data_IF_933950359016
#
_entry.id   IF_933950359016
#
_cell.length_a   1.000
_cell.length_b   1.000
_cell.length_c   1.000
_cell.angle_alpha   90.00
_cell.angle_beta   90.00
_cell.angle_gamma   90.00
#
_symmetry.space_group_name_H-M   'P 1'
#
loop_
_entity.id
_entity.type
_entity.pdbx_description
1 polymer ?
#
# COMPACT_ATOMS: atom_id res chain seq x y z
N UNK A 1 57.99 25.75 -35.42
CA UNK A 1 57.07 25.44 -34.06
C UNK A 1 56.51 26.53 -34.37
N UNK A 2 55.77 26.75 -35.29
CA UNK A 2 53.93 27.31 -35.84
C UNK A 2 53.11 27.55 -34.44
N UNK A 3 52.41 28.66 -33.75
CA UNK A 3 52.04 29.86 -34.87
C UNK A 3 51.10 30.60 -34.26
N UNK A 4 50.38 31.49 -34.92
CA UNK A 4 50.09 33.43 -33.92
C UNK A 4 48.24 32.59 -33.34
N UNK A 5 47.98 33.58 -32.28
CA UNK A 5 46.58 34.53 -32.40
C UNK A 5 45.35 34.22 -32.93
N UNK A 6 44.27 34.65 -31.72
CA UNK A 6 42.97 34.69 -31.83
C UNK A 6 41.60 34.36 -31.60
N UNK A 7 40.61 35.63 -31.30
CA UNK A 7 39.72 34.87 -30.76
C UNK A 7 38.64 35.24 -32.06
N UNK A 8 37.56 34.71 -31.84
CA UNK A 8 35.66 35.20 -33.13
C UNK A 8 35.90 33.75 -33.92
N UNK A 9 34.53 33.09 -33.26
CA UNK A 9 33.17 32.98 -34.08
C UNK A 9 32.75 31.32 -34.65
N UNK A 10 31.61 31.72 -34.25
CA UNK A 10 30.82 30.30 -34.25
C UNK A 10 29.79 29.59 -35.57
N UNK A 11 30.11 28.71 -35.63
CA UNK A 11 28.71 27.75 -36.56
C UNK A 11 28.81 26.18 -36.01
N UNK A 12 27.71 25.64 -35.74
CA UNK A 12 27.88 24.54 -35.40
C UNK A 12 27.62 23.30 -37.07
N UNK A 13 27.68 21.97 -36.59
CA UNK A 13 26.79 20.82 -36.98
C UNK A 13 27.28 19.26 -36.35
N UNK A 14 26.65 18.64 -36.37
CA UNK A 14 26.74 17.15 -35.75
C UNK A 14 27.48 16.59 -34.76
N UNK A 15 26.66 15.61 -34.15
CA UNK A 15 27.56 14.58 -33.19
C UNK A 15 27.92 13.68 -33.72
N UNK A 16 28.36 12.70 -32.41
CA UNK A 16 28.43 11.63 -32.26
C UNK A 16 28.01 10.92 -31.13
N UNK A 17 26.97 9.66 -31.21
CA UNK A 17 26.29 9.31 -30.26
C UNK A 17 27.34 8.73 -29.68
N UNK A 18 27.67 8.26 -28.45
CA UNK A 18 27.68 6.69 -27.70
C UNK A 18 26.94 7.14 -26.01
N UNK A 19 25.91 5.57 -25.76
CA UNK A 19 25.31 5.48 -24.61
C UNK A 19 25.54 6.32 -23.53
N UNK A 20 24.57 7.13 -23.17
CA UNK A 20 24.08 6.31 -22.14
C UNK A 20 23.41 5.47 -21.67
N UNK A 21 23.74 4.77 -20.79
CA UNK A 21 23.33 3.83 -19.77
C UNK A 21 21.96 4.14 -19.02
N UNK A 22 20.46 3.89 -19.07
CA UNK A 22 19.95 4.67 -18.34
C UNK A 22 19.86 3.86 -17.20
N UNK A 23 20.62 4.14 -15.49
CA UNK A 23 20.10 3.62 -15.23
C UNK A 23 19.15 4.00 -13.79
N UNK A 24 18.11 3.39 -14.71
CA UNK A 24 16.53 4.06 -13.96
C UNK A 24 16.65 2.84 -12.66
N UNK A 25 17.09 3.44 -11.71
CA UNK A 25 16.79 2.82 -10.33
C UNK A 25 15.13 3.44 -10.22
N UNK A 26 14.01 2.60 -10.55
CA UNK A 26 12.93 2.45 -10.43
C UNK A 26 12.80 2.57 -8.87
N UNK A 27 12.90 3.54 -7.77
CA UNK A 27 12.91 3.43 -6.64
C UNK A 27 11.74 2.15 -5.99
N UNK A 28 12.21 1.61 -4.44
CA UNK A 28 11.42 0.78 -3.65
C UNK A 28 10.23 1.32 -3.45
N UNK A 29 8.89 1.20 -3.66
CA UNK A 29 7.87 1.38 -3.78
C UNK A 29 7.62 1.19 -2.12
N UNK A 30 7.25 2.11 -1.71
CA UNK A 30 6.30 2.01 0.11
C UNK A 30 5.15 0.74 0.10
N UNK A 31 5.56 -0.03 1.11
CA UNK A 31 4.73 -1.62 1.41
C UNK A 31 4.59 -2.10 0.51
N UNK A 32 5.94 -2.68 -0.61
CA UNK A 32 6.27 -3.71 -1.53
C UNK A 32 6.55 -5.04 -0.67
N UNK A 33 7.06 -4.58 0.46
CA UNK A 33 7.49 -5.43 1.73
C UNK A 33 6.46 -5.17 2.83
N UNK A 34 5.75 -5.55 3.74
CA UNK A 34 5.34 -5.41 4.69
C UNK A 34 5.86 -6.26 6.13
N UNK A 35 5.74 -5.27 6.87
CA UNK A 35 6.10 -6.13 8.73
C UNK A 35 4.63 -6.57 8.77
N UNK A 36 4.37 -7.96 8.67
CA UNK A 36 3.12 -8.57 8.66
C UNK A 36 3.03 -9.23 9.92
N UNK A 37 3.91 -9.81 10.42
CA UNK A 37 3.49 -10.08 11.94
C UNK A 37 4.55 -9.88 13.36
N UNK A 38 4.39 -9.69 14.33
CA UNK A 38 5.38 -9.14 15.22
C UNK A 38 5.42 -9.92 16.69
N UNK A 39 5.94 -11.04 17.09
CA UNK A 39 5.88 -11.49 18.19
C UNK A 39 6.46 -11.13 19.27
N UNK A 40 6.39 -9.69 19.48
CA UNK A 40 7.54 -8.85 21.05
C UNK A 40 7.18 -9.66 22.22
N UNK A 41 6.39 -10.35 22.55
CA UNK A 41 6.20 -10.73 23.83
C UNK A 41 6.79 -12.56 24.07
N UNK A 42 7.09 -13.14 22.50
CA UNK A 42 7.92 -14.25 22.98
C UNK A 42 6.60 -15.51 22.84
N UNK A 43 6.77 -16.72 23.51
CA UNK A 43 5.73 -17.55 23.48
C UNK A 43 5.86 -17.90 25.13
N UNK A 44 5.23 -19.08 25.42
CA UNK A 44 4.84 -19.89 26.73
C UNK A 44 6.01 -20.50 27.00
N UNK A 45 6.49 -21.22 26.25
CA UNK A 45 8.30 -21.65 26.46
C UNK A 45 9.21 -20.96 26.62
N UNK A 46 9.43 -19.53 26.36
CA UNK A 46 10.24 -18.68 26.65
C UNK A 46 9.79 -17.09 25.82
N UNK A 47 10.27 -16.04 26.79
CA UNK A 47 10.21 -15.02 26.05
C UNK A 47 10.68 -14.48 25.00
N UNK A 48 12.24 -15.30 25.08
CA UNK A 48 13.24 -15.12 24.09
C UNK A 48 12.53 -15.65 22.94
N UNK A 49 11.70 -16.45 22.60
CA UNK A 49 10.73 -16.67 21.48
C UNK A 49 10.32 -15.95 20.43
N UNK A 50 11.02 -14.97 20.67
CA UNK A 50 10.51 -13.39 19.47
C UNK A 50 10.40 -14.20 17.57
N UNK A 51 9.91 -13.49 17.18
CA UNK A 51 10.02 -13.58 15.75
C UNK A 51 8.52 -12.75 15.12
N UNK A 52 9.30 -12.43 13.94
CA UNK A 52 8.93 -11.04 13.13
C UNK A 52 8.94 -11.55 11.87
N UNK A 53 7.80 -11.27 10.97
CA UNK A 53 6.83 -11.90 9.73
C UNK A 53 7.09 -11.00 8.53
N UNK A 54 7.65 -11.09 7.58
CA UNK A 54 7.17 -10.34 6.07
C UNK A 54 6.41 -10.55 5.58
N UNK A 55 5.66 -10.04 4.71
CA UNK A 55 4.50 -10.73 3.77
C UNK A 55 5.39 -9.51 2.27
N UNK A 56 5.06 -10.20 1.12
CA UNK A 56 5.24 -9.50 0.14
C UNK A 56 4.19 -9.19 -0.59
N UNK A 57 3.81 -8.28 -0.60
CA UNK A 57 2.56 -7.65 -1.30
C UNK A 57 2.78 -7.53 -2.85
N UNK A 58 3.84 -7.94 -3.29
CA UNK A 58 4.17 -7.59 -4.72
C UNK A 58 3.39 -9.08 -5.29
N UNK A 59 3.50 -9.59 -6.72
CA UNK A 59 3.45 -10.46 -7.66
C UNK A 59 4.40 -11.10 -7.91
N UNK A 60 5.72 -10.66 -8.13
CA UNK A 60 6.65 -11.10 -8.07
C UNK A 60 8.15 -11.35 -6.67
N UNK A 61 8.79 -12.39 -6.93
CA UNK A 61 9.86 -13.14 -5.85
C UNK A 61 10.57 -11.33 -5.70
N UNK A 62 10.96 -11.48 -4.51
CA UNK A 62 12.04 -10.38 -4.00
C UNK A 62 12.93 -10.69 -3.75
N UNK A 63 14.43 -10.18 -4.25
CA UNK A 63 15.98 -10.80 -3.62
C UNK A 63 15.86 -9.82 -2.64
N UNK A 64 15.92 -10.87 -0.95
CA UNK A 64 16.72 -9.28 -0.04
C UNK A 64 18.25 -9.87 0.65
N UNK A 65 18.90 -10.28 -0.51
CA UNK A 65 20.18 -10.71 -0.25
C UNK A 65 20.89 -8.91 -0.56
N UNK A 66 20.36 -8.32 -1.85
CA UNK A 66 20.63 -7.25 -2.08
C UNK A 66 20.44 -5.78 -1.28
N UNK A 67 21.02 -6.14 -0.01
CA UNK A 67 20.94 -4.98 0.71
C UNK A 67 20.14 -5.03 1.50
N UNK A 68 18.83 -5.41 1.68
CA UNK A 68 17.52 -4.78 2.36
C UNK A 68 17.84 -5.33 3.84
N UNK A 69 17.20 -4.00 5.42
CA UNK A 69 17.37 -4.75 6.39
C UNK A 69 16.16 -3.76 7.09
N UNK A 70 15.81 -4.69 8.57
CA UNK A 70 15.16 -4.71 9.37
C UNK A 70 15.86 -3.78 10.44
N UNK A 71 15.64 -2.65 11.22
CA UNK A 71 16.54 -1.88 11.97
C UNK A 71 15.93 -1.45 12.83
N UNK A 72 15.93 -1.57 14.49
CA UNK A 72 15.01 -1.24 15.42
C UNK A 72 15.72 0.27 16.02
N UNK A 73 14.45 1.28 16.39
CA UNK A 73 15.39 2.56 16.71
C UNK A 73 16.77 2.59 17.46
N UNK A 74 16.33 2.25 18.46
CA UNK A 74 17.77 1.88 19.55
C UNK A 74 18.86 1.23 18.75
N UNK A 75 19.08 0.70 17.77
CA UNK A 75 20.01 -0.04 17.05
C UNK A 75 19.73 -1.62 17.11
N UNK A 76 19.00 -2.56 17.78
CA UNK A 76 18.85 -3.95 18.37
C UNK A 76 17.70 -4.14 18.07
N UNK A 77 17.40 -5.20 16.94
CA UNK A 77 17.94 -5.66 16.20
C UNK A 77 18.13 -4.52 14.88
N UNK A 78 19.49 -4.65 14.32
CA UNK A 78 19.72 -4.08 13.34
C UNK A 78 20.24 -5.79 12.67
N UNK A 79 18.95 -5.99 11.59
CA UNK A 79 19.09 -6.93 10.74
C UNK A 79 19.39 -7.25 9.11
N UNK A 80 20.58 -7.72 8.79
CA UNK A 80 20.67 -7.89 7.28
C UNK A 80 20.27 -8.84 6.77
N UNK A 81 18.78 -8.80 5.89
CA UNK A 81 17.88 -10.08 5.57
C UNK A 81 18.77 -10.28 4.45
N UNK A 82 18.63 -11.82 3.97
CA UNK A 82 19.10 -13.24 2.67
C UNK A 82 17.90 -14.00 2.51
N UNK A 83 18.56 -14.54 1.06
CA UNK A 83 17.26 -15.19 0.63
C UNK A 83 16.56 -14.47 -0.09
N UNK A 84 15.25 -14.84 -0.91
CA UNK A 84 14.21 -14.14 -1.68
C UNK A 84 13.07 -14.41 -0.63
N UNK A 85 11.96 -13.64 -0.99
CA UNK A 85 10.53 -13.62 -0.41
C UNK A 85 9.70 -13.93 -1.60
N UNK A 86 9.05 -14.98 -2.03
CA UNK A 86 8.36 -15.25 -3.04
C UNK A 86 7.18 -14.57 -3.44
N UNK A 87 6.50 -14.23 -4.20
CA UNK A 87 5.41 -13.28 -4.30
C UNK A 87 4.18 -14.01 -3.50
N UNK A 88 3.29 -12.92 -3.14
CA UNK A 88 2.24 -13.27 -2.21
C UNK A 88 3.15 -14.23 -0.84
N UNK A 89 4.55 -14.50 -0.75
CA UNK A 89 4.53 -15.00 0.12
C UNK A 89 5.02 -14.66 1.69
N UNK A 90 5.68 -15.47 2.82
CA UNK A 90 6.24 -14.97 3.80
C UNK A 90 7.25 -15.33 3.85
N UNK A 91 8.02 -14.12 4.61
CA UNK A 91 9.38 -14.55 5.26
C UNK A 91 9.75 -14.30 6.85
N UNK A 92 9.89 -15.52 7.09
CA UNK A 92 9.89 -15.88 8.49
C UNK A 92 11.09 -15.79 9.53
N UNK A 93 11.28 -14.20 10.44
CA UNK A 93 12.76 -14.34 11.10
C UNK A 93 12.57 -14.99 12.37
N UNK A 94 13.30 -15.89 12.98
CA UNK A 94 13.26 -16.17 14.23
C UNK A 94 14.40 -15.53 15.22
N UNK A 95 14.01 -15.00 16.23
CA UNK A 95 15.59 -15.19 17.02
C UNK A 95 16.06 -16.23 18.05
N UNK A 96 17.63 -15.99 17.40
CA UNK A 96 17.99 -17.13 18.60
C UNK A 96 18.23 -18.47 17.45
N UNK A 97 18.03 -19.62 18.09
CA UNK A 97 18.45 -20.95 17.19
C UNK A 97 17.63 -21.35 16.20
N UNK A 98 16.58 -20.22 15.78
CA UNK A 98 15.05 -20.98 14.45
C UNK A 98 14.42 -22.17 15.22
N UNK A 99 14.03 -21.77 16.57
CA UNK A 99 13.13 -22.84 17.64
C UNK A 99 12.04 -22.04 17.98
N UNK A 100 11.92 -20.78 17.90
CA UNK A 100 10.90 -20.19 18.70
C UNK A 100 9.16 -21.10 18.23
N UNK A 101 8.92 -21.60 16.75
CA UNK A 101 8.24 -22.65 16.66
C UNK A 101 8.71 -23.43 15.81
N UNK A 102 7.47 -24.10 15.60
CA UNK A 102 7.85 -25.24 14.74
C UNK A 102 7.78 -25.08 12.79
N UNK A 103 7.31 -24.23 13.24
CA UNK A 103 7.41 -23.46 11.66
C UNK A 103 8.80 -23.02 11.26
N UNK A 104 9.28 -23.41 10.11
CA UNK A 104 10.66 -23.52 9.60
C UNK A 104 10.53 -22.30 9.45
N UNK A 105 11.53 -21.34 9.91
CA UNK A 105 12.02 -19.93 9.59
C UNK A 105 13.21 -19.98 8.02
N UNK A 106 12.59 -18.49 7.71
CA UNK A 106 13.54 -18.28 6.28
C UNK A 106 15.14 -17.84 7.06
N UNK A 107 15.10 -17.04 7.86
CA UNK A 107 16.48 -16.67 8.75
C UNK A 107 16.66 -16.15 10.02
N UNK A 108 17.35 -16.69 10.74
CA UNK A 108 17.54 -16.24 12.10
C UNK A 108 18.19 -15.01 12.58
N UNK A 109 17.58 -14.12 13.47
CA UNK A 109 18.56 -13.24 14.23
C UNK A 109 18.80 -12.85 15.50
N UNK A 110 19.60 -11.80 16.09
CA UNK A 110 20.32 -11.57 16.89
C UNK A 110 19.84 -10.26 17.38
N UNK A 111 19.77 -9.74 18.89
CA UNK A 111 19.32 -8.64 19.55
C UNK A 111 17.73 -8.90 19.77
N UNK A 112 17.41 -8.34 20.29
CA UNK A 112 15.84 -8.72 21.72
C UNK A 112 14.91 -7.34 20.86
N UNK A 113 13.80 -8.00 20.84
CA UNK A 113 12.72 -7.08 20.55
C UNK A 113 12.46 -6.36 22.33
N UNK A 114 12.37 -4.63 22.14
CA UNK A 114 12.13 -3.92 23.17
C UNK A 114 10.73 -4.22 23.60
N UNK A 115 10.21 -5.20 24.81
CA UNK A 115 8.86 -5.14 25.26
C UNK A 115 7.91 -3.75 25.69
N UNK A 116 9.02 -2.52 25.57
CA UNK A 116 8.26 -1.56 24.92
C UNK A 116 8.84 -0.44 24.23
N UNK A 117 8.26 0.63 23.57
CA UNK A 117 8.31 1.52 23.08
C UNK A 117 9.11 1.55 21.53
N UNK A 118 9.49 0.44 21.13
CA UNK A 118 10.41 0.14 19.54
C UNK A 118 9.97 0.34 18.42
N UNK A 119 10.53 1.03 17.60
CA UNK A 119 9.95 1.38 16.17
C UNK A 119 11.06 -0.12 15.47
N UNK A 120 10.53 -0.82 14.47
CA UNK A 120 11.18 -1.51 13.45
C UNK A 120 10.83 -0.73 12.41
N UNK A 121 12.04 -0.38 11.27
CA UNK A 121 12.19 -0.35 10.13
C UNK A 121 12.47 -0.52 8.95
N UNK A 122 11.75 -1.36 8.51
CA UNK A 122 12.44 -2.51 7.40
C UNK A 122 12.63 -0.96 5.62
N UNK A 123 14.07 -1.50 5.51
CA UNK A 123 14.44 -0.86 4.94
C UNK A 123 15.21 -1.65 3.87
N UNK A 124 14.71 -0.67 2.30
CA UNK A 124 15.51 -1.03 1.30
C UNK A 124 16.71 -1.23 1.22
N UNK A 125 17.67 -1.77 -0.09
CA UNK A 125 19.00 -1.23 -0.44
C UNK A 125 19.38 0.21 -0.88
N UNK A 126 18.45 0.85 -1.01
CA UNK A 126 18.74 2.59 -1.20
C UNK A 126 18.66 3.01 0.12
N UNK A 127 18.52 2.21 1.17
CA UNK A 127 18.09 2.95 2.14
C UNK A 127 16.06 3.32 2.59
N UNK A 128 15.45 3.26 1.84
CA UNK A 128 13.70 4.09 1.62
C UNK A 128 14.08 3.34 2.70
N UNK A 129 12.38 3.64 3.57
CA UNK A 129 11.49 2.73 4.33
C UNK A 129 10.75 2.66 3.85
N UNK A 130 10.38 1.12 3.07
CA UNK A 130 9.09 0.63 3.02
C UNK A 130 7.94 0.27 3.48
N UNK A 131 8.38 0.09 5.10
CA UNK A 131 7.30 -0.21 6.06
C UNK A 131 7.96 -0.07 7.54
N UNK A 132 6.75 0.29 8.61
CA UNK A 132 7.13 -0.11 9.54
C UNK A 132 6.54 -0.74 11.06
N UNK A 133 7.07 -0.85 11.99
CA UNK A 133 5.94 -1.29 12.51
C UNK A 133 6.07 -0.35 14.28
N UNK A 134 4.88 0.03 14.70
CA UNK A 134 4.85 0.78 15.98
C UNK A 134 5.54 2.29 15.74
N UNK A 135 5.21 2.79 14.36
CA UNK A 135 6.14 4.09 13.92
C UNK A 135 6.01 5.56 14.90
N UNK A 136 4.72 5.46 15.80
CA UNK A 136 4.74 6.67 17.06
C UNK A 136 5.41 6.41 18.12
N UNK A 137 6.51 5.52 17.88
CA UNK A 137 7.10 5.51 19.25
C UNK A 137 6.64 4.82 20.63
N UNK A 138 5.09 4.41 20.72
CA UNK A 138 4.69 4.53 22.04
C UNK A 138 4.67 3.20 22.33
N UNK A 139 4.14 2.34 23.55
CA UNK A 139 3.31 1.13 23.46
C UNK A 139 3.09 0.27 22.20
N UNK A 140 3.64 -0.94 21.91
CA UNK A 140 3.19 -1.63 20.76
C UNK A 140 1.59 -1.80 20.94
N UNK A 141 1.13 -1.62 19.60
CA UNK A 141 -0.42 -1.29 19.23
C UNK A 141 -0.71 -2.57 19.54
N UNK A 142 -0.91 -3.55 19.61
CA UNK A 142 -1.13 -5.05 19.66
C UNK A 142 -0.31 -5.90 20.22
N UNK A 143 -0.79 -7.09 20.29
CA UNK A 143 -0.57 -7.93 20.85
C UNK A 143 0.03 -8.26 22.52
N UNK A 144 0.07 -8.72 23.67
CA UNK A 144 -0.15 -9.25 25.28
C UNK A 144 0.60 -10.29 24.85
N UNK A 145 1.45 -9.79 26.56
CA UNK A 145 2.29 -10.45 27.30
C UNK A 145 1.89 -11.73 28.00
N UNK A 146 0.57 -11.98 28.22
CA UNK A 146 -0.60 -13.19 29.04
C UNK A 146 -1.78 -13.23 28.85
N UNK A 147 -1.66 -14.25 27.94
CA UNK A 147 -0.88 -15.01 27.73
C UNK A 147 -0.32 -14.34 26.32
N UNK A 148 1.62 -14.91 26.10
CA UNK A 148 2.08 -13.98 25.11
C UNK A 148 1.28 -14.50 24.12
N UNK A 149 1.35 -12.88 22.97
CA UNK A 149 0.57 -13.12 21.41
C UNK A 149 0.79 -12.30 20.93
N UNK A 150 1.11 -12.71 19.47
CA UNK A 150 2.04 -11.66 18.63
C UNK A 150 0.61 -10.74 17.88
N UNK A 151 1.47 -9.70 17.35
CA UNK A 151 0.55 -8.53 17.12
C UNK A 151 0.56 -8.95 15.30
N UNK A 152 -0.65 -8.89 15.00
CA UNK A 152 -0.76 -9.20 13.14
C UNK A 152 -1.65 -8.09 12.43
N UNK A 153 -0.84 -7.66 10.88
CA UNK A 153 -1.25 -6.80 10.69
C UNK A 153 -2.24 -6.87 9.96
N UNK A 154 -3.10 -5.98 9.97
CA UNK A 154 -4.89 -5.69 9.98
C UNK A 154 -4.74 -5.11 7.77
N UNK A 155 -4.27 -6.22 7.02
CA UNK A 155 -4.21 -5.99 5.56
C UNK A 155 -3.25 -4.75 5.27
N UNK A 156 -3.22 -4.18 4.06
CA UNK A 156 -1.88 -3.96 3.45
C UNK A 156 -2.06 -2.50 3.18
N UNK A 157 -2.08 -1.85 4.61
CA UNK A 157 -2.21 -0.26 5.08
C UNK A 157 -0.86 0.03 5.42
N UNK A 158 -0.67 1.22 5.77
CA UNK A 158 0.47 2.26 6.29
C UNK A 158 0.41 1.89 7.82
N UNK A 159 1.73 1.61 8.59
CA UNK A 159 1.67 1.50 9.88
C UNK A 159 1.00 2.48 10.84
N UNK A 160 0.50 2.24 12.18
CA UNK A 160 -0.54 3.16 12.68
C UNK A 160 -1.04 1.79 13.66
N UNK A 161 -1.81 2.67 14.75
CA UNK A 161 -2.01 1.71 16.16
C UNK A 161 -3.56 0.97 15.68
N UNK A 162 -4.25 1.44 14.38
CA UNK A 162 -5.39 0.79 14.03
C UNK A 162 -5.05 0.03 12.74
N UNK A 163 -3.79 -0.14 12.44
CA UNK A 163 -3.17 -1.15 11.26
C UNK A 163 -2.58 -2.82 12.08
N UNK A 164 -3.03 -2.76 13.41
CA UNK A 164 -2.47 -3.92 13.87
C UNK A 164 -3.36 -4.82 14.84
N UNK A 165 -3.28 -6.21 15.12
CA UNK A 165 -4.57 -6.24 15.97
C UNK A 165 -3.66 -7.66 16.55
N UNK A 166 -3.58 -7.50 17.86
CA UNK A 166 -3.61 -8.77 18.88
C UNK A 166 -3.99 -10.25 17.95
N UNK A 167 -3.29 -11.29 17.79
CA UNK A 167 -3.73 -12.47 16.93
C UNK A 167 -4.89 -13.05 17.96
N UNK A 168 -6.16 -13.61 17.49
CA UNK A 168 -7.29 -14.11 17.73
C UNK A 168 -7.22 -15.35 17.05
N UNK A 169 -7.68 -16.76 18.00
CA UNK A 169 -8.05 -17.84 17.47
C UNK A 169 -7.23 -18.62 18.60
N UNK A 170 -7.42 -19.47 17.47
CA UNK A 170 -6.22 -21.42 17.96
C UNK A 170 -5.16 -21.40 16.65
N UNK A 171 -3.91 -21.17 17.00
CA UNK A 171 -2.91 -21.98 16.46
C UNK A 171 -2.77 -23.37 16.48
N UNK A 172 -2.17 -23.95 15.43
CA UNK A 172 -1.85 -25.63 15.42
C UNK A 172 -0.27 -25.62 15.45
N UNK A 173 0.78 -23.92 15.54
CA UNK A 173 1.43 -23.77 15.76
C UNK A 173 2.45 -23.86 17.08
N UNK A 174 3.31 -24.42 17.19
CA UNK A 174 3.48 -24.94 18.62
C UNK A 174 5.06 -24.51 19.51
N UNK A 175 5.51 -23.97 20.58
CA UNK A 175 6.71 -23.38 20.71
C UNK A 175 7.98 -25.03 20.85
N UNK A 176 9.03 -23.65 21.37
CA UNK A 176 9.80 -25.61 22.20
C UNK A 176 9.67 -26.03 22.78
N UNK A 177 9.02 -25.80 23.76
CA UNK A 177 8.04 -26.63 24.64
C UNK A 177 7.02 -27.41 24.01
N UNK A 178 6.34 -27.54 22.95
CA UNK A 178 5.18 -28.29 22.57
C UNK A 178 4.05 -27.45 23.00
N UNK A 179 4.06 -26.33 23.52
CA UNK A 179 2.59 -25.41 23.41
C UNK A 179 1.98 -24.54 21.98
N UNK A 180 0.63 -24.60 22.16
CA UNK A 180 0.43 -23.65 21.47
C UNK A 180 0.63 -22.34 21.21
N UNK A 181 1.25 -21.68 20.23
CA UNK A 181 1.32 -20.22 20.58
C UNK A 181 0.02 -19.23 19.94
N UNK A 182 0.03 -18.04 20.32
CA UNK A 182 -1.37 -17.26 20.01
C UNK A 182 -0.80 -16.05 18.86
N UNK A 183 -0.35 -17.01 17.09
CA UNK A 183 0.01 -16.46 16.46
C UNK A 183 -0.01 -16.96 15.04
N UNK A 184 0.74 -16.25 13.94
CA UNK A 184 -0.02 -17.24 12.71
C UNK A 184 1.56 -17.13 11.57
N UNK A 185 2.76 -17.58 12.01
CA UNK A 185 3.29 -17.73 11.57
C UNK A 185 3.60 -18.52 10.04
N UNK A 186 3.78 -17.69 8.83
CA UNK A 186 3.53 -18.50 7.50
C UNK A 186 2.39 -18.85 6.74
N UNK A 187 1.24 -18.31 8.06
CA UNK A 187 -0.02 -18.02 8.18
C UNK A 187 -1.12 -17.09 7.49
N UNK A 188 -2.02 -16.89 7.07
CA UNK A 188 -2.79 -15.79 7.29
C UNK A 188 -3.23 -15.29 8.51
N UNK A 189 -2.93 -14.27 8.40
CA UNK A 189 -3.39 -13.18 9.54
C UNK A 189 -4.50 -13.47 9.91
N UNK A 190 -5.33 -13.33 11.44
CA UNK A 190 -6.53 -13.64 11.61
C UNK A 190 -7.95 -12.37 11.29
N UNK A 191 -7.49 -11.59 10.91
CA UNK A 191 -8.23 -10.65 10.55
C UNK A 191 -7.92 -10.53 8.91
N UNK A 192 -7.25 -11.10 8.11
CA UNK A 192 -7.77 -10.78 6.64
C UNK A 192 -8.26 -11.55 6.55
N UNK A 193 -9.88 -10.95 6.07
CA UNK A 193 -11.03 -11.89 5.45
C UNK A 193 -11.18 -11.81 4.08
N UNK A 194 -10.24 -11.91 3.18
CA UNK A 194 -10.42 -12.28 1.22
C UNK A 194 -9.04 -12.95 1.06
N UNK A 195 -9.69 -14.12 0.45
CA UNK A 195 -8.62 -15.02 0.00
C UNK A 195 -9.61 -15.29 -1.30
N UNK A 196 -9.31 -14.77 -2.67
CA UNK A 196 -9.71 -15.67 -3.63
C UNK A 196 -9.46 -16.70 -3.74
N UNK A 197 -10.00 -17.68 -4.19
CA UNK A 197 -9.35 -19.35 -4.16
C UNK A 197 -9.55 -19.05 -6.08
N UNK A 198 -8.20 -19.16 -6.50
CA UNK A 198 -8.06 -19.42 -8.02
C UNK A 198 -7.24 -20.84 -7.97
N UNK A 199 -8.05 -21.49 -8.49
CA UNK A 199 -7.67 -23.10 -8.36
C UNK A 199 -6.96 -23.29 -9.98
N UNK A 200 -6.21 -23.96 -10.08
CA UNK A 200 -5.55 -23.82 -11.35
C UNK A 200 -5.81 -24.91 -11.86
N UNK A 201 -6.79 -25.44 -12.95
CA UNK A 201 -6.76 -26.65 -13.47
C UNK A 201 -5.97 -26.92 -14.60
N UNK A 202 -5.11 -27.38 -14.21
CA UNK A 202 -3.96 -28.04 -15.68
C UNK A 202 -4.48 -28.92 -16.62
N UNK A 203 -5.12 -28.87 -17.23
CA UNK A 203 -5.14 -29.83 -18.36
C UNK A 203 -3.96 -30.02 -19.36
N UNK A 204 -3.09 -31.50 -19.43
CA UNK A 204 -2.41 -31.39 -20.18
C UNK A 204 -2.82 -32.23 -21.29
N UNK A 205 -1.93 -31.48 -22.53
CA UNK A 205 -2.59 -32.08 -23.99
C UNK A 205 -0.67 -31.80 -24.49
N UNK A 206 -0.72 -32.08 -25.86
CA UNK A 206 0.93 -33.36 -25.22
C UNK A 206 2.11 -32.34 -26.28
N UNK A 207 2.49 -32.24 -26.41
CA UNK A 207 4.42 -31.78 -27.06
C UNK A 207 4.26 -31.73 -28.43
N UNK A 208 4.74 -30.59 -28.94
CA UNK A 208 5.25 -31.11 -30.21
C UNK A 208 6.40 -29.45 -29.94
N UNK A 209 7.50 -30.69 -30.96
CA UNK A 209 9.16 -30.26 -31.22
C UNK A 209 9.45 -28.60 -31.42
N UNK A 210 10.73 -27.94 -30.96
CA UNK A 210 10.59 -26.73 -31.27
C UNK A 210 11.12 -26.85 -32.72
N UNK A 211 10.81 -25.64 -33.05
CA UNK A 211 11.45 -25.15 -34.28
C UNK A 211 11.50 -23.42 -34.39
N UNK A 212 12.44 -22.57 -34.06
CA UNK A 212 12.58 -21.50 -34.03
C UNK A 212 12.32 -20.19 -35.26
N UNK A 213 11.39 -19.69 -35.05
CA UNK A 213 10.41 -18.58 -35.93
C UNK A 213 10.36 -17.48 -35.31
N UNK A 214 11.03 -15.93 -35.89
CA UNK A 214 10.42 -14.83 -35.30
C UNK A 214 9.11 -14.63 -34.51
N UNK A 215 9.56 -14.17 -33.04
CA UNK A 215 8.40 -13.94 -32.90
C UNK A 215 7.65 -12.19 -32.69
N UNK A 216 6.55 -12.23 -32.63
CA UNK A 216 6.33 -11.17 -32.61
C UNK A 216 5.85 -10.58 -31.62
N UNK A 217 6.22 -9.09 -30.99
CA UNK A 217 5.87 -7.97 -30.43
C UNK A 217 4.45 -8.34 -30.11
N UNK A 218 3.68 -9.12 -29.13
CA UNK A 218 2.47 -8.45 -28.81
C UNK A 218 2.83 -7.76 -27.43
N UNK A 219 2.28 -6.28 -27.53
CA UNK A 219 1.67 -5.10 -26.20
C UNK A 219 1.26 -5.75 -25.39
N UNK A 220 1.73 -6.14 -24.64
CA UNK A 220 0.76 -6.39 -23.45
C UNK A 220 -0.53 -5.48 -22.90
N UNK A 221 -1.72 -5.54 -23.10
CA UNK A 221 -3.09 -4.91 -23.14
C UNK A 221 -3.32 -5.30 -21.45
N UNK A 222 -2.86 -4.06 -20.92
CA UNK A 222 -2.90 -4.31 -19.19
C UNK A 222 -4.56 -4.74 -19.11
N UNK A 223 -5.13 -5.43 -18.71
CA UNK A 223 -6.17 -5.87 -18.02
C UNK A 223 -6.47 -5.34 -16.74
N UNK A 224 -7.46 -4.30 -16.80
CA UNK A 224 -7.74 -3.59 -15.53
C UNK A 224 -8.27 -4.52 -14.51
N UNK A 225 -7.45 -4.84 -13.14
CA UNK A 225 -7.48 -5.57 -11.95
C UNK A 225 -8.85 -4.97 -11.30
N UNK A 226 -9.63 -6.09 -10.87
CA UNK A 226 -10.90 -5.39 -10.51
C UNK A 226 -11.08 -4.45 -9.15
N UNK A 227 -11.97 -3.84 -9.20
CA UNK A 227 -11.61 -2.90 -8.01
C UNK A 227 -11.83 -3.35 -6.81
N UNK A 228 -11.23 -3.66 -5.80
CA UNK A 228 -11.24 -3.86 -4.23
C UNK A 228 -12.46 -3.12 -3.53
N UNK A 229 -12.50 -3.20 -2.39
CA UNK A 229 -13.44 -2.31 -1.62
C UNK A 229 -11.87 -0.82 -1.09
N UNK A 230 -12.19 0.21 -1.08
CA UNK A 230 -10.83 1.39 -1.02
C UNK A 230 -9.83 1.01 -2.05
N UNK A 231 -10.05 0.64 -2.96
CA UNK A 231 -9.19 0.59 -4.10
C UNK A 231 -8.79 1.97 -4.68
N UNK A 232 -10.06 2.88 -4.80
CA UNK A 232 -10.06 4.14 -4.75
C UNK A 232 -10.43 4.67 -3.73
N UNK A 233 -10.48 5.65 -2.85
CA UNK A 233 -10.99 6.26 -1.76
C UNK A 233 -11.23 7.88 -2.09
N UNK A 234 -12.47 8.44 -1.41
CA UNK A 234 -13.22 8.94 -1.48
C UNK A 234 -11.71 10.09 -0.50
N UNK A 235 -10.95 10.77 -1.06
CA UNK A 235 -9.71 11.45 0.03
C UNK A 235 -10.32 12.86 0.38
N UNK A 236 -10.50 13.68 -0.29
CA UNK A 236 -10.99 15.08 0.04
C UNK A 236 -12.81 15.50 -0.19
N UNK A 237 -13.73 16.27 0.54
CA UNK A 237 -14.86 16.70 0.40
C UNK A 237 -14.35 18.09 0.81
N UNK A 238 -14.80 19.33 -0.40
CA UNK A 238 -15.14 20.49 0.02
C UNK A 238 -16.95 20.99 0.05
N UNK A 239 -17.30 20.05 1.25
CA UNK A 239 -19.06 20.24 0.71
C UNK A 239 -19.69 21.66 1.43
N UNK A 240 -19.04 22.53 1.71
CA UNK A 240 -19.39 24.07 2.14
C UNK A 240 -18.61 25.08 1.16
N UNK A 241 -18.32 24.78 0.21
CA UNK A 241 -17.64 25.75 -0.46
C UNK A 241 -16.27 26.16 -0.35
N UNK A 242 -16.18 27.54 -1.00
CA UNK A 242 -15.05 28.24 -0.44
C UNK A 242 -15.27 29.84 0.21
N UNK A 243 -13.75 29.68 0.92
CA UNK A 243 -13.84 31.43 1.63
C UNK A 243 -14.39 32.77 0.53
N UNK A 244 -14.32 32.56 -0.63
CA UNK A 244 -14.80 33.50 -1.69
C UNK A 244 -16.01 33.67 -1.19
N UNK A 245 -16.61 33.48 -1.05
CA UNK A 245 -18.46 33.97 -0.82
C UNK A 245 -19.14 32.66 -1.86
N UNK A 246 -18.68 31.90 -2.69
CA UNK A 246 -19.72 30.91 -3.53
C UNK A 246 -19.81 29.82 -2.95
N UNK A 247 -20.92 29.83 -2.14
CA UNK A 247 -21.44 28.39 -0.98
C UNK A 247 -22.11 27.02 -2.43
N UNK A 248 -21.45 27.75 -3.49
CA UNK A 248 -21.35 26.38 -4.99
C UNK A 248 -19.79 25.84 -5.47
N UNK A 249 -19.00 26.45 -4.81
CA UNK A 249 -17.70 25.77 -4.89
C UNK A 249 -17.65 24.58 -4.41
N UNK A 250 -18.22 23.45 -4.72
CA UNK A 250 -18.01 22.11 -3.94
C UNK A 250 -16.98 21.32 -4.70
N UNK A 251 -16.07 20.83 -4.38
CA UNK A 251 -15.27 19.75 -5.08
C UNK A 251 -14.76 18.34 -4.35
N UNK A 252 -14.81 17.44 -5.00
CA UNK A 252 -14.61 15.73 -4.55
C UNK A 252 -12.69 15.71 -4.62
N UNK A 253 -12.49 15.17 -4.39
CA UNK A 253 -11.10 14.62 -4.50
C UNK A 253 -11.21 12.81 -4.29
N UNK A 254 -11.05 12.10 -5.54
CA UNK A 254 -10.52 10.51 -5.26
C UNK A 254 -8.98 10.60 -5.90
N UNK A 255 -8.49 9.78 -4.56
CA UNK A 255 -7.43 8.97 -4.38
C UNK A 255 -7.10 7.77 -5.04
N UNK A 256 -5.92 7.14 -5.45
CA UNK A 256 -5.61 5.73 -5.52
C UNK A 256 -4.63 5.66 -4.93
N UNK A 257 -4.85 5.17 -3.46
CA UNK A 257 -3.43 4.88 -2.66
C UNK A 257 -2.74 3.44 -3.34
N UNK A 258 -3.32 2.71 -4.32
CA UNK A 258 -2.44 1.54 -4.96
C UNK A 258 -1.47 1.74 -5.81
N UNK A 259 -1.08 1.19 -6.00
CA UNK A 259 0.69 1.06 -6.71
C UNK A 259 0.32 0.87 -8.14
N UNK A 260 -0.62 0.54 -8.77
CA UNK A 260 -1.12 0.80 -10.48
C UNK A 260 -1.79 1.31 -10.45
N UNK A 261 -1.95 2.26 -11.66
CA UNK A 261 -2.96 2.67 -12.19
C UNK A 261 -4.85 1.92 -11.84
N UNK A 262 -5.71 2.70 -11.65
CA UNK A 262 -7.35 2.07 -11.48
C UNK A 262 -7.96 2.58 -12.24
N UNK A 263 -8.18 1.78 -13.23
CA UNK A 263 -9.60 2.17 -14.34
C UNK A 263 -10.51 2.18 -13.36
N UNK A 264 -11.09 3.23 -13.31
CA UNK A 264 -11.94 4.40 -13.05
C UNK A 264 -12.99 4.47 -13.97
N UNK A 265 -12.84 3.98 -15.30
CA UNK A 265 -13.96 4.19 -16.38
C UNK A 265 -15.39 3.49 -16.08
N UNK A 266 -16.22 4.54 -16.15
CA UNK A 266 -18.13 4.12 -15.56
C UNK A 266 -18.45 4.16 -13.96
N UNK A 267 -17.22 4.27 -13.65
CA UNK A 267 -17.33 4.40 -12.14
C UNK A 267 -18.42 5.36 -11.74
N UNK A 268 -19.01 5.89 -10.48
CA UNK A 268 -20.18 6.63 -10.32
C UNK A 268 -19.99 7.06 -8.63
N UNK A 269 -20.29 8.38 -8.28
CA UNK A 269 -20.22 8.97 -7.24
C UNK A 269 -22.06 9.42 -7.12
N UNK A 270 -22.44 8.52 -5.96
CA UNK A 270 -23.68 8.79 -5.77
C UNK A 270 -24.05 9.09 -4.31
N UNK A 271 -24.87 10.16 -3.62
CA UNK A 271 -26.10 10.41 -2.45
C UNK A 271 -26.65 9.75 -2.14
N UNK A 272 -27.39 9.51 -0.91
CA UNK A 272 -28.17 8.89 -0.17
C UNK A 272 -29.73 9.56 -0.60
N UNK A 273 -29.80 10.45 -0.90
CA UNK A 273 -31.02 11.23 -2.08
C UNK A 273 -31.35 11.27 -3.33
N UNK A 274 -29.95 10.75 -3.96
CA UNK A 274 -29.79 10.59 -5.71
C UNK A 274 -29.29 12.04 -6.17
N UNK A 275 -28.96 12.84 -5.50
CA UNK A 275 -28.34 14.47 -5.88
C UNK A 275 -26.92 14.77 -5.20
N UNK A 276 -25.43 14.91 -5.77
CA UNK A 276 -25.12 14.41 -7.02
C UNK A 276 -25.14 12.83 -7.26
N UNK A 277 -25.43 12.93 -8.58
CA UNK A 277 -25.33 11.16 -9.14
C UNK A 277 -23.94 11.05 -10.24
N UNK A 278 -22.83 11.38 -9.97
CA UNK A 278 -21.78 11.75 -11.34
C UNK A 278 -21.43 10.36 -11.79
N UNK A 279 -21.06 10.60 -12.83
CA UNK A 279 -20.62 9.14 -13.39
C UNK A 279 -19.06 9.52 -14.24
N UNK A 280 -18.14 9.07 -13.98
CA UNK A 280 -16.96 8.72 -14.49
C UNK A 280 -17.36 8.61 -16.05
N UNK A 281 -16.54 9.58 -16.72
CA UNK A 281 -16.43 8.63 -18.28
C UNK A 281 -15.45 7.77 -18.22
N UNK A 282 -16.08 7.10 -19.56
CA UNK A 282 -14.59 5.82 -19.71
C UNK A 282 -13.31 6.22 -20.34
N UNK A 283 -12.52 5.68 -20.25
CA UNK A 283 -11.25 6.01 -20.70
C UNK A 283 -10.40 6.60 -19.57
N UNK A 284 -10.84 6.31 -18.20
CA UNK A 284 -10.69 7.25 -17.38
C UNK A 284 -9.78 6.32 -16.39
N UNK A 285 -8.34 6.24 -16.10
CA UNK A 285 -7.69 6.17 -14.97
C UNK A 285 -7.01 6.79 -13.91
N UNK A 286 -6.89 6.42 -12.80
CA UNK A 286 -6.27 7.26 -12.02
C UNK A 286 -5.10 6.57 -11.71
N UNK A 287 -3.80 7.32 -11.59
CA UNK A 287 -2.30 6.64 -11.48
C UNK A 287 -2.26 6.11 -10.55
N UNK A 288 -1.27 5.24 -9.88
CA UNK A 288 -0.61 4.77 -9.19
C UNK A 288 -0.45 5.99 -8.08
N UNK A 289 -1.07 6.15 -6.77
CA UNK A 289 -0.55 7.29 -6.14
C UNK A 289 -0.99 8.95 -6.82
N UNK A 290 -2.38 8.66 -7.54
CA UNK A 290 -2.61 9.72 -8.30
C UNK A 290 -4.13 9.79 -7.85
N UNK A 291 -4.49 11.23 -8.39
CA UNK A 291 -5.62 11.89 -7.98
C UNK A 291 -6.30 12.01 -9.18
N UNK A 292 -7.74 12.39 -8.55
CA UNK A 292 -9.06 12.55 -9.12
C UNK A 292 -9.64 13.84 -9.21
N UNK A 293 -9.43 15.17 -9.53
CA UNK A 293 -10.64 16.16 -8.86
C UNK A 293 -11.77 15.89 -9.88
N UNK A 294 -12.39 16.44 -9.18
CA UNK A 294 -14.22 16.75 -9.65
C UNK A 294 -14.64 18.50 -8.76
N UNK A 295 -14.76 18.86 -9.82
CA UNK A 295 -15.11 20.34 -9.16
C UNK A 295 -16.67 20.64 -9.52
N UNK A 296 -17.75 21.09 -8.74
CA UNK A 296 -19.14 21.66 -9.49
C UNK A 296 -19.45 22.49 -10.12
N UNK A 297 -20.01 22.47 -11.49
CA UNK A 297 -20.44 23.76 -12.37
C UNK A 297 -19.74 24.54 -13.02
N UNK A 298 -18.37 24.83 -13.01
CA UNK A 298 -16.89 25.55 -13.33
C UNK A 298 -15.78 25.01 -12.91
N UNK A 299 -14.91 25.18 -13.36
CA UNK A 299 -12.96 24.70 -13.65
C UNK A 299 -12.43 26.08 -12.98
N UNK A 300 -13.21 26.50 -11.74
CA UNK A 300 -12.49 27.79 -10.95
C UNK A 300 -12.74 27.51 -9.27
N UNK A 301 -13.27 26.54 -8.83
CA UNK A 301 -13.18 26.21 -7.43
C UNK A 301 -11.60 26.24 -6.74
N UNK A 302 -10.64 25.08 -7.54
CA UNK A 302 -9.70 24.92 -7.24
C UNK A 302 -9.10 26.15 -7.64
N UNK A 303 -8.14 26.78 -7.38
CA UNK A 303 -7.47 28.04 -8.80
C UNK A 303 -6.08 27.84 -9.05
N UNK A 304 -5.88 26.45 -8.25
CA UNK A 304 -4.07 26.15 -8.84
C UNK A 304 -3.89 24.81 -9.33
N UNK A 305 -4.96 24.11 -9.16
CA UNK A 305 -5.26 22.37 -10.27
C UNK A 305 -6.83 22.79 -11.16
N UNK A 306 -6.42 22.28 -12.11
CA UNK A 306 -7.70 22.12 -13.32
C UNK A 306 -8.33 20.79 -12.23
N UNK A 307 -9.64 20.98 -12.71
CA UNK A 307 -10.67 19.86 -12.19
C UNK A 307 -10.49 18.32 -13.69
N UNK A 308 -9.96 17.33 -13.14
CA UNK A 308 -10.29 16.34 -14.14
C UNK A 308 -11.72 15.92 -14.71
N UNK A 309 -12.43 16.56 -14.08
CA UNK A 309 -14.18 16.42 -14.39
C UNK A 309 -15.17 17.99 -13.71
N UNK A 310 -15.82 18.16 -14.53
CA UNK A 310 -16.91 18.97 -14.22
C UNK A 310 -18.04 18.38 -14.03
N UNK A 311 -18.61 18.55 -12.45
CA UNK A 311 -20.05 17.83 -12.16
C UNK A 311 -21.24 18.61 -12.18
N UNK A 312 -22.58 18.53 -11.82
CA UNK A 312 -23.42 19.03 -11.74
C UNK A 312 -24.78 18.95 -10.64
N UNK A 313 -25.22 19.29 -9.60
CA UNK A 313 -25.88 18.77 -8.61
C UNK A 313 -25.44 19.62 -6.77
N UNK A 314 -25.46 18.80 -6.19
CA UNK A 314 -25.33 19.57 -4.60
C UNK A 314 -24.82 18.58 -3.61
N UNK A 315 -23.85 19.17 -2.79
CA UNK A 315 -23.92 18.03 -1.57
C UNK A 315 -24.30 19.36 -0.47
N UNK A 316 -25.14 18.39 0.32
CA UNK A 316 -26.17 19.10 1.54
C UNK A 316 -25.14 19.48 2.47
N UNK A 317 -25.11 20.80 2.85
CA UNK A 317 -24.69 21.13 3.58
C UNK A 317 -24.88 21.10 5.35
N UNK A 318 -26.14 20.34 5.44
CA UNK A 318 -26.80 19.43 6.95
C UNK A 318 -25.99 17.80 6.99
N UNK A 319 -25.22 18.05 6.02
CA UNK A 319 -24.57 16.21 5.75
C UNK A 319 -25.46 15.38 5.41
N UNK A 320 -24.61 14.27 4.57
CA UNK A 320 -25.16 13.21 3.79
C UNK A 320 -24.29 11.94 3.54
N UNK A 321 -24.57 11.21 3.40
CA UNK A 321 -23.59 9.78 2.87
C UNK A 321 -23.10 10.15 1.47
N UNK A 322 -22.36 10.10 0.99
CA UNK A 322 -21.65 9.94 -0.55
C UNK A 322 -20.62 8.59 -0.61
N UNK A 323 -21.44 8.21 -1.63
CA UNK A 323 -20.93 6.79 -2.29
C UNK A 323 -20.58 6.94 -3.22
N UNK A 324 -18.90 5.89 -3.41
CA UNK A 324 -18.31 5.74 -4.63
C UNK A 324 -18.25 4.30 -4.97
N UNK A 325 -19.17 4.05 -6.20
CA UNK A 325 -18.92 2.65 -6.62
C UNK A 325 -18.46 2.46 -8.18
N UNK A 326 -18.03 1.50 -8.30
CA UNK A 326 -17.41 0.94 -9.60
C UNK A 326 -18.47 0.67 -10.43
N UNK A 327 -17.99 0.62 -11.93
CA UNK A 327 -18.87 0.38 -13.15
C UNK A 327 -19.80 -0.82 -13.08
N UNK A 328 -19.49 -1.53 -11.98
CA UNK A 328 -20.52 -2.92 -11.64
C UNK A 328 -21.55 -3.25 -10.45
N UNK A 329 -21.54 -1.37 -10.31
CA UNK A 329 -22.18 -0.97 -8.66
C UNK A 329 -21.81 -1.93 -7.50
N UNK A 330 -20.85 -2.07 -7.42
CA UNK A 330 -20.13 -2.37 -6.28
C UNK A 330 -19.36 -1.23 -5.72
N UNK A 331 -19.60 -1.06 -3.99
CA UNK A 331 -19.52 -0.21 -3.45
C UNK A 331 -17.74 -0.26 -2.91
N UNK A 332 -17.12 0.95 -3.62
CA UNK A 332 -15.65 0.98 -3.17
C UNK A 332 -15.26 1.91 -2.40
N UNK A 333 -15.81 2.88 -1.30
CA UNK A 333 -15.77 3.87 -0.42
C UNK A 333 -17.12 4.35 -0.65
N UNK A 334 -17.09 4.72 1.28
CA UNK A 334 -18.17 5.72 1.87
C UNK A 334 -17.93 6.42 2.84
N UNK A 335 -17.80 8.04 2.28
CA UNK A 335 -17.96 9.39 3.21
C UNK A 335 -18.67 9.09 3.71
N UNK A 336 -19.22 9.63 5.10
CA UNK A 336 -20.10 9.58 6.16
C UNK A 336 -21.09 8.69 6.03
N UNK A 337 -20.90 7.76 5.84
CA UNK A 337 -21.78 6.05 6.17
C UNK A 337 -22.52 6.37 7.20
N UNK A 338 -23.01 7.25 7.86
CA UNK A 338 -23.99 7.41 8.66
C UNK A 338 -25.09 8.27 8.39
N UNK A 339 -25.04 8.94 7.22
CA UNK A 339 -26.08 10.13 6.82
C UNK A 339 -26.21 11.16 7.90
N UNK A 340 -25.41 11.39 8.40
CA UNK A 340 -25.43 12.26 9.84
C UNK A 340 -25.07 13.88 9.19
N UNK A 341 -24.66 14.30 10.02
CA UNK A 341 -24.01 16.12 10.02
C UNK A 341 -22.68 16.28 9.17
N UNK A 342 -22.01 16.44 8.85
CA UNK A 342 -20.79 16.04 7.89
C UNK A 342 -19.65 16.07 9.07
N UNK A 343 -18.81 14.78 9.39
CA UNK A 343 -17.83 14.45 10.68
C UNK A 343 -16.50 15.62 10.54
N UNK A 344 -16.61 16.39 9.82
CA UNK A 344 -15.86 17.72 9.85
C UNK A 344 -16.02 18.76 8.86
N UNK A 345 -15.22 20.11 8.50
CA UNK A 345 -15.59 21.17 8.25
C UNK A 345 -16.70 21.58 8.78
N UNK A 346 -17.08 23.09 8.33
CA UNK A 346 -17.75 24.08 8.79
C UNK A 346 -18.13 24.77 7.82
N UNK A 347 -19.49 25.31 7.25
CA UNK A 347 -19.95 26.45 6.41
C UNK A 347 -20.52 27.62 6.76
N UNK A 348 -19.87 27.63 7.91
CA UNK A 348 -19.17 29.27 8.78
C UNK A 348 -17.54 29.70 8.45
N UNK A 349 -16.96 28.43 7.85
CA UNK A 349 -15.65 29.31 7.89
C UNK A 349 -14.72 28.07 6.51
N UNK A 350 -15.31 27.50 6.20
CA UNK A 350 -15.64 26.70 4.59
C UNK A 350 -14.25 25.80 4.78
N UNK A 351 -14.90 24.91 5.90
CA UNK A 351 -13.38 23.73 5.68
C UNK A 351 -14.28 22.18 5.30
N UNK A 352 -12.92 21.62 5.08
CA UNK A 352 -12.62 20.46 4.12
C UNK A 352 -12.19 19.27 4.89
N UNK A 353 -13.33 18.27 4.49
CA UNK A 353 -12.95 16.88 5.13
C UNK A 353 -11.65 16.06 4.16
N UNK A 354 -10.69 15.75 4.97
CA UNK A 354 -9.55 15.13 4.70
C UNK A 354 -9.43 13.85 5.30
N UNK A 355 -8.75 13.12 4.65
CA UNK A 355 -8.64 11.37 5.30
C UNK A 355 -7.07 10.77 4.92
#
# INVERSE_FOLDING_TARGET
MDDNLSDFINIGTGSPKNSSNPSTTCGYASLSILINEVAWAGTIASSDDEWIEFYNTGLTPIDLSLGWRLVADDGSPDITLTGTIGASDYFLLERGSGNATNVMENQTFTGSLGDIDEILRLRAPDGTVVDTANSDGGAWPAGISSPASSMERVGTVTDGNLSWSTFQGASSVLDAGGNAINGSPKGQNAMLNVTPTFTPSITPSPTNTFTPTSTLTFTPSITPTPAGLRSVIINEIAWAGTVSGLSNDEWIELYNPGNTPVDISGWSLSTGDGDPDIVIPLGISIPAGGYYLLERDDDNTVSDVAADQIYTGTLSNSGETLTLYDGSNKIIDTANGNGGGWPAGSSSTYGKIGR
#
